data_IF_789302775686
#
_entry.id   IF_789302775686
#
_cell.length_a   1.000
_cell.length_b   1.000
_cell.length_c   1.000
_cell.angle_alpha   90.00
_cell.angle_beta   90.00
_cell.angle_gamma   90.00
#
_symmetry.space_group_name_H-M   'P 1'
#
loop_
_entity.id
_entity.type
_entity.pdbx_description
1 polymer ?
#
# COMPACT_ATOMS: atom_id res chain seq x y z
N UNK A 1 -0.75 -21.79 -5.40
CA UNK A 1 -0.04 -20.52 -5.28
C UNK A 1 0.09 -20.69 -3.89
N UNK A 2 1.17 -20.21 -3.01
CA UNK A 2 1.48 -20.33 -1.40
C UNK A 2 1.65 -18.43 -1.63
N UNK A 3 0.74 -17.85 -0.97
CA UNK A 3 1.13 -16.49 -0.71
C UNK A 3 1.98 -16.10 0.31
N UNK A 4 3.18 -15.32 0.50
CA UNK A 4 3.87 -15.33 1.78
C UNK A 4 5.18 -16.10 2.04
N UNK A 5 5.07 -16.76 0.97
CA UNK A 5 5.91 -18.00 0.55
C UNK A 5 6.79 -17.43 -0.39
N UNK A 6 8.46 -17.47 -1.02
CA UNK A 6 9.26 -16.82 -1.59
C UNK A 6 8.88 -15.58 -2.05
N UNK A 7 8.24 -15.55 -3.78
CA UNK A 7 7.54 -14.66 -4.86
C UNK A 7 6.46 -15.13 -4.82
N UNK A 8 5.58 -15.97 -4.56
CA UNK A 8 4.48 -16.79 -4.76
C UNK A 8 3.63 -15.08 -4.39
N UNK A 9 3.45 -14.50 -3.91
CA UNK A 9 2.67 -13.05 -3.37
C UNK A 9 2.99 -12.19 -4.78
N UNK A 10 4.04 -12.00 -5.16
CA UNK A 10 5.13 -11.11 -6.09
C UNK A 10 4.03 -11.75 -7.68
N UNK A 11 4.04 -12.84 -7.64
CA UNK A 11 3.31 -13.40 -9.15
C UNK A 11 2.13 -13.33 -9.23
N UNK A 12 1.86 -13.30 -8.12
CA UNK A 12 -0.01 -13.62 -7.93
C UNK A 12 -0.91 -11.74 -8.59
N UNK A 13 0.69 -11.27 -7.62
CA UNK A 13 0.16 -9.64 -8.13
C UNK A 13 0.42 -8.83 -9.63
N UNK A 14 0.36 -10.14 -10.42
CA UNK A 14 1.17 -9.67 -11.66
C UNK A 14 2.91 -8.82 -11.76
N UNK A 15 3.25 -9.08 -10.79
CA UNK A 15 5.07 -8.40 -10.63
C UNK A 15 4.74 -7.62 -10.59
N UNK A 16 5.87 -6.29 -10.90
CA UNK A 16 6.46 -5.08 -10.78
C UNK A 16 5.14 -4.14 -11.49
N UNK A 17 4.67 -4.51 -12.70
CA UNK A 17 3.59 -3.86 -13.45
C UNK A 17 2.22 -3.76 -12.52
N UNK A 18 1.89 -5.20 -12.40
CA UNK A 18 0.28 -5.06 -11.85
C UNK A 18 0.90 -4.42 -10.84
N UNK A 19 1.55 -4.57 -9.45
CA UNK A 19 1.75 -3.98 -8.37
C UNK A 19 1.91 -2.19 -8.73
N UNK A 20 2.76 -1.65 -9.41
CA UNK A 20 2.60 -0.34 -9.70
C UNK A 20 0.88 -0.01 -9.99
N UNK A 21 0.41 -0.51 -10.83
CA UNK A 21 -0.94 -0.58 -11.32
C UNK A 21 -1.95 -0.13 -10.19
N UNK A 22 -1.39 -1.33 -9.11
CA UNK A 22 -2.39 -1.35 -8.12
C UNK A 22 -2.34 0.42 -7.22
N UNK A 23 -0.96 0.52 -7.02
CA UNK A 23 -0.68 1.73 -6.74
C UNK A 23 -1.25 2.82 -7.28
N UNK A 24 -1.23 2.89 -8.15
CA UNK A 24 -1.82 4.10 -9.02
C UNK A 24 -3.02 3.99 -8.91
N UNK A 25 -3.75 3.26 -9.27
CA UNK A 25 -5.63 2.64 -8.25
C UNK A 25 -5.69 3.38 -7.10
N UNK A 26 -4.69 2.84 -5.89
CA UNK A 26 -4.95 3.30 -4.81
C UNK A 26 -4.73 4.81 -4.71
N UNK A 27 -3.96 5.59 -5.34
CA UNK A 27 -3.99 6.66 -4.79
C UNK A 27 -5.19 7.65 -5.69
N UNK A 28 -5.74 7.07 -6.79
CA UNK A 28 -6.77 7.37 -7.71
C UNK A 28 -8.58 7.21 -6.70
N UNK A 29 -8.44 5.95 -6.09
CA UNK A 29 -9.26 5.82 -5.06
C UNK A 29 -8.98 6.78 -3.79
N UNK A 30 -7.41 7.56 -3.72
CA UNK A 30 -7.49 8.55 -2.41
C UNK A 30 -7.83 9.33 -2.48
N UNK A 31 -7.68 10.38 -3.74
CA UNK A 31 -8.19 11.12 -4.04
C UNK A 31 -9.59 11.07 -4.75
N UNK A 32 -10.88 10.30 -4.93
CA UNK A 32 -11.69 10.50 -4.93
C UNK A 32 -13.11 9.98 -4.12
N UNK A 33 -12.35 9.49 -3.19
CA UNK A 33 -13.35 8.87 -1.90
C UNK A 33 -13.46 10.02 -1.09
N UNK A 34 -14.66 10.65 -0.37
CA UNK A 34 -14.70 11.38 0.63
C UNK A 34 -14.04 11.08 1.86
N UNK A 35 -14.06 10.13 1.95
CA UNK A 35 -13.72 9.24 3.43
C UNK A 35 -12.29 9.40 3.20
N UNK A 36 -11.65 9.73 2.31
CA UNK A 36 -9.49 9.60 1.96
C UNK A 36 -9.41 11.69 1.88
N UNK A 37 -10.80 11.96 2.11
CA UNK A 37 -9.86 13.96 1.80
C UNK A 37 -8.76 14.14 2.95
N UNK A 38 -9.08 13.31 4.36
CA UNK A 38 -8.25 13.85 5.54
C UNK A 38 -6.47 13.02 5.30
N UNK A 39 -6.78 12.06 4.60
CA UNK A 39 -5.69 11.16 4.27
C UNK A 39 -4.88 11.60 3.50
N UNK A 40 -5.96 11.80 2.32
CA UNK A 40 -4.89 12.92 0.89
C UNK A 40 -3.97 13.69 1.45
N UNK A 41 -5.29 14.85 1.88
CA UNK A 41 -4.23 15.81 2.54
C UNK A 41 -2.97 15.80 3.30
N UNK A 42 -2.31 14.54 3.92
CA UNK A 42 -0.90 13.89 4.81
C UNK A 42 -0.25 14.00 3.42
N UNK A 43 -0.84 13.53 1.69
CA UNK A 43 -0.04 13.86 0.96
C UNK A 43 0.52 15.22 0.42
N UNK A 44 1.91 15.24 -0.52
CA UNK A 44 2.08 16.14 -1.55
C UNK A 44 0.89 16.46 -2.96
N UNK A 45 0.44 17.51 -3.48
CA UNK A 45 0.07 17.28 -4.36
C UNK A 45 0.22 16.21 -5.52
N UNK A 46 1.41 16.49 -5.96
CA UNK A 46 2.08 15.60 -6.76
C UNK A 46 2.33 14.12 -6.15
N UNK A 47 1.89 13.06 -6.37
CA UNK A 47 1.76 12.34 -5.89
C UNK A 47 2.71 11.04 -6.56
N UNK A 48 3.32 11.69 -7.46
CA UNK A 48 4.73 10.69 -8.17
C UNK A 48 5.46 9.99 -7.34
N UNK A 49 5.93 10.76 -5.98
CA UNK A 49 7.10 10.00 -5.40
C UNK A 49 6.31 8.86 -4.85
N UNK A 50 5.30 9.23 -3.88
CA UNK A 50 4.66 8.38 -2.83
C UNK A 50 4.03 7.07 -3.97
N UNK A 51 3.57 7.40 -5.28
CA UNK A 51 3.59 6.11 -6.00
C UNK A 51 4.33 4.98 -5.93
N UNK A 52 5.83 5.96 -6.71
CA UNK A 52 7.25 5.45 -6.92
C UNK A 52 7.61 4.13 -5.65
N UNK A 53 7.37 5.10 -3.95
CA UNK A 53 8.06 4.90 -3.17
C UNK A 53 7.16 3.49 -2.01
N UNK A 54 5.72 3.55 -2.13
CA UNK A 54 4.57 2.43 -2.36
C UNK A 54 4.90 1.44 -2.92
N UNK A 55 4.94 1.55 -4.44
CA UNK A 55 4.98 0.38 -4.87
C UNK A 55 6.20 -0.36 -5.01
N UNK A 56 7.60 0.50 -4.67
CA UNK A 56 9.06 -0.21 -4.66
C UNK A 56 8.95 -0.92 -3.22
N UNK A 57 7.77 -0.49 -2.41
CA UNK A 57 7.57 -0.92 -1.07
C UNK A 57 7.30 -2.46 -1.19
N UNK A 58 5.86 -2.71 -1.97
CA UNK A 58 5.22 -3.32 -2.00
C UNK A 58 6.22 -4.64 -2.72
N UNK A 59 6.91 -4.37 -3.85
CA UNK A 59 7.97 -4.99 -4.67
C UNK A 59 8.21 -5.85 -3.96
N UNK A 60 9.11 -5.49 -2.95
CA UNK A 60 10.06 -6.01 -2.23
C UNK A 60 9.52 -7.14 -1.10
N UNK A 61 7.89 -6.43 -0.72
CA UNK A 61 7.25 -6.90 0.82
C UNK A 61 6.59 -8.34 -0.21
N UNK A 62 6.21 -8.29 -0.98
CA UNK A 62 5.44 -9.16 -1.78
C UNK A 62 6.63 -10.73 -2.07
N UNK A 63 7.99 -10.28 -2.19
CA UNK A 63 8.60 -10.93 -2.26
C UNK A 63 9.54 -11.48 -3.62
N UNK A 64 9.49 -9.95 -4.40
CA UNK A 64 10.11 -9.82 -5.26
C UNK A 64 11.83 -8.74 -5.25
N UNK A 65 11.85 -8.09 -6.07
CA UNK A 65 13.07 -7.44 -6.27
C UNK A 65 13.09 -6.26 -5.01
N UNK A 66 13.95 -5.58 -4.21
CA UNK A 66 13.59 -5.33 -3.44
C UNK A 66 14.04 -3.96 -3.65
N UNK A 67 13.22 -3.09 -4.51
CA UNK A 67 13.66 -1.52 -5.36
C UNK A 67 13.34 -0.56 -4.38
N UNK A 68 12.39 -1.02 -3.27
CA UNK A 68 12.72 -0.11 -2.24
C UNK A 68 14.54 0.58 -1.85
N UNK A 69 14.59 -0.98 -0.97
CA UNK A 69 15.87 -0.67 -0.58
C UNK A 69 17.14 -0.21 -1.48
N UNK A 70 16.97 -0.77 -2.74
CA UNK A 70 17.89 -0.14 -3.50
C UNK A 70 17.89 1.58 -4.04
N UNK A 71 16.50 2.08 -4.05
CA UNK A 71 16.31 3.33 -4.25
C UNK A 71 16.41 4.22 -3.17
N UNK A 72 15.73 3.96 -2.07
CA UNK A 72 15.89 5.06 -0.08
C UNK A 72 16.24 4.07 0.41
N UNK A 73 16.56 3.04 0.30
CA UNK A 73 17.43 1.98 1.67
C UNK A 73 16.33 1.47 2.35
N UNK A 74 16.68 1.84 4.20
CA UNK A 74 16.07 0.65 4.81
C UNK A 74 14.85 1.42 5.56
N UNK A 75 13.93 1.16 5.43
CA UNK A 75 12.67 1.18 6.30
C UNK A 75 12.16 1.10 7.30
N UNK A 76 11.65 1.44 8.04
CA UNK A 76 10.67 1.23 9.48
C UNK A 76 9.13 2.43 9.23
N UNK A 77 8.63 1.13 8.79
CA UNK A 77 7.23 1.80 8.48
C UNK A 77 6.44 2.65 9.55
N UNK A 78 6.58 2.29 10.76
CA UNK A 78 6.27 3.08 12.12
C UNK A 78 6.78 4.70 11.93
N UNK A 79 8.29 4.36 11.91
CA UNK A 79 8.79 5.44 12.14
C UNK A 79 8.77 5.78 11.02
N UNK A 80 8.72 5.88 9.44
CA UNK A 80 8.30 6.52 8.38
C UNK A 80 7.38 7.52 8.72
N UNK A 81 6.44 7.26 9.38
CA UNK A 81 5.15 7.88 9.43
C UNK A 81 5.10 8.55 10.95
N UNK A 82 5.88 8.49 11.43
CA UNK A 82 5.91 9.50 13.15
C UNK A 82 5.43 10.85 13.31
N UNK A 83 5.82 11.70 11.91
CA UNK A 83 5.81 12.88 11.96
C UNK A 83 4.46 13.23 11.40
N UNK A 84 3.59 12.35 11.17
CA UNK A 84 1.84 12.58 10.96
C UNK A 84 1.00 12.23 12.27
N UNK A 85 0.30 12.57 12.27
CA UNK A 85 -1.08 12.59 12.79
C UNK A 85 -2.01 11.38 12.66
N UNK A 86 -1.94 10.30 12.82
CA UNK A 86 -2.48 8.87 12.38
C UNK A 86 -3.63 8.69 13.44
N UNK A 87 -4.67 8.51 13.07
CA UNK A 87 -5.52 7.97 14.20
C UNK A 87 -6.28 6.53 13.58
N UNK A 88 -7.28 5.90 14.01
CA UNK A 88 -7.53 5.29 13.25
C UNK A 88 -8.59 5.85 12.03
N UNK A 89 -9.25 6.91 12.03
CA UNK A 89 -9.28 7.02 10.78
C UNK A 89 -8.98 7.50 9.57
N UNK A 90 -8.11 7.61 9.48
CA UNK A 90 -6.94 7.89 8.74
C UNK A 90 -6.51 6.37 8.12
N UNK A 91 -5.74 5.71 9.10
CA UNK A 91 -5.78 3.81 9.09
C UNK A 91 -6.82 3.25 8.12
N UNK A 92 -8.20 3.31 8.80
CA UNK A 92 -9.05 2.62 7.97
C UNK A 92 -9.60 3.57 6.69
N UNK A 93 -9.40 4.81 6.55
CA UNK A 93 -9.62 5.29 5.28
C UNK A 93 -8.49 4.27 4.03
N UNK A 94 -7.18 4.71 4.50
CA UNK A 94 -5.91 4.14 3.56
C UNK A 94 -6.15 2.78 3.45
N UNK A 95 -6.99 1.56 4.23
CA UNK A 95 -7.20 0.24 3.59
C UNK A 95 -8.84 0.34 3.04
N UNK A 96 -10.00 1.64 3.35
CA UNK A 96 -10.73 1.72 2.38
C UNK A 96 -9.86 1.88 0.91
N UNK A 97 -9.32 2.62 0.84
CA UNK A 97 -8.56 2.97 -0.73
C UNK A 97 -7.67 1.52 -1.07
N UNK A 98 -7.46 0.75 -0.30
CA UNK A 98 -6.78 -0.37 -0.94
C UNK A 98 -7.68 -1.35 -1.21
N UNK A 99 -8.38 -1.52 -0.09
CA UNK A 99 -9.98 -2.47 -0.86
C UNK A 99 -10.67 -1.62 -2.38
N UNK A 100 -10.91 -0.93 -2.29
CA UNK A 100 -11.47 -0.46 -3.48
C UNK A 100 -10.53 -0.33 -4.86
N UNK A 101 -9.07 -0.29 -4.74
CA UNK A 101 -8.14 -0.44 -5.63
C UNK A 101 -8.21 -2.09 -5.96
N UNK A 102 -8.20 -3.01 -5.39
CA UNK A 102 -8.02 -4.09 -5.42
C UNK A 102 -8.92 -5.03 -6.01
N UNK A 103 -10.42 -4.49 -6.04
CA UNK A 103 -11.63 -4.37 -6.50
C UNK A 103 -11.44 -4.48 -7.78
N UNK A 104 -10.32 -3.22 -8.50
CA UNK A 104 -10.02 -3.20 -10.06
C UNK A 104 -9.39 -4.01 -10.87
N UNK A 105 -8.03 -4.48 -9.70
CA UNK A 105 -6.96 -5.52 -10.56
C UNK A 105 -7.86 -6.74 -10.91
N UNK A 106 -7.06 -7.70 -11.58
CA UNK A 106 -7.81 -9.04 -12.22
C UNK A 106 -6.62 -10.04 -11.37
N UNK A 107 -6.73 -9.82 -10.17
CA UNK A 107 -5.53 -10.72 -8.84
C UNK A 107 -6.88 -11.35 -8.58
N UNK A 108 -6.44 -13.00 -8.27
CA UNK A 108 -7.03 -13.89 -7.74
C UNK A 108 -7.74 -13.39 -6.59
N UNK A 109 -9.00 -13.76 -6.48
CA UNK A 109 -9.98 -12.89 -5.20
C UNK A 109 -9.26 -13.54 -3.60
N UNK A 110 -8.80 -14.81 -3.40
CA UNK A 110 -8.20 -15.06 -2.43
C UNK A 110 -7.02 -14.28 -2.68
N UNK A 111 -6.46 -14.01 -3.28
CA UNK A 111 -5.01 -12.96 -3.24
C UNK A 111 -5.25 -11.59 -2.64
N UNK A 112 -6.80 -11.00 -3.30
CA UNK A 112 -6.77 -9.91 -2.95
C UNK A 112 -7.49 -9.63 -1.26
N UNK A 113 -7.99 -10.80 -1.03
CA UNK A 113 -8.49 -10.47 0.58
C UNK A 113 -7.42 -11.27 1.44
N UNK A 114 -6.75 -11.71 1.12
CA UNK A 114 -5.02 -12.39 1.89
C UNK A 114 -3.97 -10.98 1.77
N UNK A 115 -4.11 -9.99 0.81
CA UNK A 115 -3.29 -8.85 0.75
C UNK A 115 -3.84 -7.80 1.80
N UNK A 116 -5.14 -7.59 1.72
CA UNK A 116 -5.64 -7.02 2.67
C UNK A 116 -5.52 -7.20 3.83
N UNK A 117 -5.56 -8.66 4.27
CA UNK A 117 -5.53 -8.75 5.50
C UNK A 117 -3.66 -8.43 6.36
N UNK A 118 -2.95 -8.87 4.98
CA UNK A 118 -1.97 -8.54 5.57
C UNK A 118 -1.12 -6.97 5.68
N UNK A 119 -2.34 -6.07 4.72
CA UNK A 119 -1.38 -5.02 4.59
C UNK A 119 -2.25 -4.05 6.35
N UNK A 120 -2.99 -4.73 6.81
CA UNK A 120 -3.66 -4.56 7.87
C UNK A 120 -2.96 -3.96 9.00
N UNK A 121 -1.49 -5.09 8.58
CA UNK A 121 -0.93 -5.28 10.29
C UNK A 121 -0.25 -3.88 10.23
N UNK A 122 0.46 -3.39 9.05
CA UNK A 122 1.64 -2.53 9.38
C UNK A 122 0.93 -1.36 9.21
N UNK A 123 -0.31 -1.09 8.86
CA UNK A 123 -0.96 0.04 8.62
C UNK A 123 -1.72 0.51 9.62
N UNK A 124 -2.17 -0.61 11.34
CA UNK A 124 -2.04 -0.33 12.18
C UNK A 124 -1.09 0.36 13.28
N UNK A 125 -0.08 -0.25 12.91
CA UNK A 125 1.28 -0.20 13.26
C UNK A 125 1.63 1.75 13.40
N UNK A 126 1.34 2.36 12.12
CA UNK A 126 1.39 3.57 11.89
C UNK A 126 0.27 4.90 12.72
N UNK A 127 -0.41 4.04 13.50
CA UNK A 127 -1.36 4.93 14.35
C UNK A 127 -0.76 5.32 15.78
N UNK A 128 -0.51 6.25 15.79
CA UNK A 128 0.03 7.19 16.52
C UNK A 128 -0.69 8.36 18.04
N UNK A 129 -2.14 8.49 16.94
CA UNK A 129 -3.09 9.46 17.98
C UNK A 129 -4.52 8.56 18.25
N UNK A 130 -5.14 9.16 19.14
CA UNK A 130 -6.50 8.99 19.81
C UNK A 130 -7.35 9.99 18.62
#
# INVERSE_FOLDING_TARGET
>A
MEYGVKDGSFQAAGGELGIFSLVEEFYCQMNSLEQAQKIRAMHPEDLTESIDKLASFLCGWLGGPKRYKEKYGSISIPRAHQHLKITPTEQHAWMLCMDKALQKTRYPKDFQEYLLIQLNIPASRCVNAQ
#
